data_IF_875915609584
#
_entry.id   IF_875915609584
#
_cell.length_a   1.000
_cell.length_b   1.000
_cell.length_c   1.000
_cell.angle_alpha   90.00
_cell.angle_beta   90.00
_cell.angle_gamma   90.00
#
_symmetry.space_group_name_H-M   'P 1'
#
loop_
_entity.id
_entity.type
_entity.pdbx_description
1 polymer ?
#
# COMPACT_ATOMS: atom_id res chain seq x y z
N UNK A 1 -14.51 -1.15 -8.42
CA UNK A 1 -13.83 0.02 -7.89
C UNK A 1 -12.84 0.01 -8.59
N UNK A 2 -11.62 0.57 -7.52
CA UNK A 2 -10.74 1.28 -8.12
C UNK A 2 -10.17 0.57 -6.74
N UNK A 3 -8.87 0.23 -7.08
CA UNK A 3 -7.78 0.25 -6.04
C UNK A 3 -7.04 1.02 -5.78
N UNK A 4 -6.38 1.36 -4.42
CA UNK A 4 -5.67 2.76 -4.00
C UNK A 4 -4.29 2.29 -4.71
N UNK A 5 -3.44 3.07 -4.63
CA UNK A 5 -2.07 2.58 -4.29
C UNK A 5 -1.72 1.95 -3.51
N UNK A 6 -1.47 2.50 -2.36
CA UNK A 6 -1.89 1.35 -0.75
C UNK A 6 -2.32 0.17 -1.09
N UNK A 7 -3.53 -0.10 -1.93
CA UNK A 7 -4.23 -1.31 -1.61
C UNK A 7 -3.35 -2.20 -3.00
N UNK A 8 -2.95 -1.86 -3.78
CA UNK A 8 -1.73 -2.05 -4.92
C UNK A 8 -0.70 -2.93 -4.48
N UNK A 9 0.18 -1.83 -3.39
CA UNK A 9 1.52 -2.50 -2.60
C UNK A 9 0.95 -3.49 -1.65
N UNK A 10 0.24 -3.39 -0.76
CA UNK A 10 -0.22 -4.67 0.24
C UNK A 10 -0.14 -5.40 -0.94
N UNK A 11 -1.20 -5.83 -1.88
CA UNK A 11 -0.85 -6.76 -2.93
C UNK A 11 0.37 -7.43 -3.51
N UNK A 12 0.84 -6.20 -3.45
CA UNK A 12 2.41 -6.63 -4.19
C UNK A 12 2.94 -7.91 -2.86
N UNK A 13 2.90 -6.81 -2.18
CA UNK A 13 3.93 -7.42 -0.72
C UNK A 13 3.57 -8.90 -0.42
N UNK A 14 1.81 -9.05 -0.31
CA UNK A 14 1.57 -10.82 -0.23
C UNK A 14 1.88 -11.27 -1.22
N UNK A 15 2.04 -11.11 -2.49
CA UNK A 15 2.28 -11.77 -3.31
C UNK A 15 3.88 -12.01 -3.71
N UNK A 16 4.94 -11.20 -3.10
CA UNK A 16 6.24 -11.29 -3.14
C UNK A 16 6.91 -11.46 -1.59
N UNK A 17 6.33 -11.19 -0.94
CA UNK A 17 6.88 -11.08 0.06
C UNK A 17 7.51 -9.94 0.59
N UNK A 18 7.91 -8.72 -0.35
CA UNK A 18 8.73 -7.83 -0.34
C UNK A 18 8.04 -6.96 1.03
N UNK A 19 9.01 -6.31 2.43
CA UNK A 19 8.48 -6.03 3.15
C UNK A 19 8.52 -3.84 2.72
N UNK A 20 9.13 -4.10 1.37
CA UNK A 20 9.61 -2.34 1.11
C UNK A 20 7.96 -1.98 0.47
N UNK A 21 7.52 -2.65 0.20
CA UNK A 21 5.55 -2.81 -0.30
C UNK A 21 5.05 -2.48 0.76
N UNK A 22 5.10 -3.31 1.92
CA UNK A 22 4.30 -2.85 2.97
C UNK A 22 4.71 -1.72 3.66
N UNK A 23 5.68 -0.85 3.56
CA UNK A 23 5.55 0.25 4.20
C UNK A 23 6.00 0.95 3.15
N UNK A 24 5.53 0.77 2.00
CA UNK A 24 5.02 1.60 0.89
C UNK A 24 3.26 2.02 1.34
N UNK A 25 2.62 0.80 1.41
CA UNK A 25 1.22 0.97 1.76
C UNK A 25 1.51 2.05 3.18
N UNK A 26 1.64 1.22 4.04
CA UNK A 26 1.49 2.30 5.31
C UNK A 26 1.88 3.84 5.01
N UNK A 27 2.87 4.06 4.45
CA UNK A 27 2.86 5.07 4.36
C UNK A 27 2.02 6.13 3.38
N UNK A 28 1.75 5.61 2.52
CA UNK A 28 0.54 5.88 1.58
C UNK A 28 -0.61 5.98 2.68
N UNK A 29 -0.93 5.10 3.05
CA UNK A 29 -2.01 5.43 4.30
C UNK A 29 -1.82 6.22 5.42
N UNK A 30 -0.64 6.70 5.55
CA UNK A 30 -0.59 7.64 6.72
C UNK A 30 -0.77 8.95 6.61
N UNK A 31 -0.31 9.36 4.90
CA UNK A 31 0.06 10.32 4.69
C UNK A 31 -1.27 10.79 3.77
N UNK A 32 -2.28 10.04 3.72
CA UNK A 32 -3.22 10.36 2.95
C UNK A 32 -4.56 10.79 3.73
N UNK A 33 -4.39 11.43 4.17
CA UNK A 33 -5.50 12.75 4.74
C UNK A 33 -6.23 12.76 4.47
N UNK A 34 -6.82 12.86 3.93
CA UNK A 34 -7.81 13.13 3.40
C UNK A 34 -8.35 14.07 4.12
N UNK A 35 -9.04 14.30 3.95
CA UNK A 35 -9.54 14.96 3.89
C UNK A 35 -9.44 15.00 4.39
#
# INVERSE_FOLDING_TARGET
MTETMAEFYERKWIETGDLNYLELANRLRKTKKDE
#
